data_IF_978918199983
#
_entry.id   IF_978918199983
#
_cell.length_a   1.000
_cell.length_b   1.000
_cell.length_c   1.000
_cell.angle_alpha   90.00
_cell.angle_beta   90.00
_cell.angle_gamma   90.00
#
_symmetry.space_group_name_H-M   'P 1'
#
loop_
_entity.id
_entity.type
_entity.pdbx_description
1 polymer ?
#
# COMPACT_ATOMS: atom_id res chain seq x y z
N UNK A 1 2.49 -15.35 -9.21
CA UNK A 1 2.07 -15.53 -7.95
C UNK A 1 0.41 -15.20 -7.91
N UNK A 2 -0.67 -15.82 -8.13
CA UNK A 2 -2.11 -15.47 -7.67
C UNK A 2 -2.37 -14.28 -6.27
N UNK A 3 -2.98 -13.62 -6.73
CA UNK A 3 -3.46 -13.02 -5.50
C UNK A 3 -4.65 -13.62 -4.85
N UNK A 4 -5.02 -13.73 -3.56
CA UNK A 4 -5.92 -14.43 -2.83
C UNK A 4 -6.33 -13.01 -1.98
N UNK A 5 -8.00 -13.11 -2.89
CA UNK A 5 -8.36 -12.16 -1.48
C UNK A 5 -9.66 -13.05 -0.59
N UNK A 6 -9.33 -12.89 0.64
CA UNK A 6 -10.25 -13.79 1.77
C UNK A 6 -11.59 -12.69 2.62
N UNK A 7 -12.29 -12.73 2.48
CA UNK A 7 -13.72 -12.49 2.95
C UNK A 7 -14.21 -13.21 4.44
N UNK A 8 -14.68 -12.10 5.39
CA UNK A 8 -15.39 -12.81 6.52
C UNK A 8 -16.27 -12.00 6.47
N UNK A 9 -17.41 -12.14 6.52
CA UNK A 9 -18.86 -11.30 6.48
C UNK A 9 -18.76 -11.12 8.16
N UNK A 10 -18.16 -11.47 8.82
CA UNK A 10 -18.41 -10.65 10.63
C UNK A 10 -17.43 -9.74 10.61
N UNK A 11 -16.87 -9.28 9.45
CA UNK A 11 -15.77 -7.84 9.56
C UNK A 11 -16.80 -7.01 8.92
N UNK A 12 -17.69 -7.31 8.16
CA UNK A 12 -18.56 -5.99 7.07
C UNK A 12 -18.33 -4.99 7.50
N UNK A 13 -18.69 -4.78 9.46
CA UNK A 13 -19.25 -3.38 10.05
C UNK A 13 -17.74 -2.77 10.69
N UNK A 14 -16.42 -3.45 10.44
CA UNK A 14 -15.43 -3.31 11.45
C UNK A 14 -14.64 -2.07 10.33
N UNK A 15 -13.77 -1.31 10.93
CA UNK A 15 -13.05 0.05 10.10
C UNK A 15 -12.68 -0.78 9.23
N UNK A 16 -11.76 -1.96 8.81
CA UNK A 16 -10.81 -2.61 7.82
C UNK A 16 -12.00 -3.17 6.76
N UNK A 17 -13.43 -4.01 7.54
CA UNK A 17 -14.50 -3.97 6.58
C UNK A 17 -14.68 -3.64 5.37
N UNK A 18 -15.30 -2.30 6.03
CA UNK A 18 -15.81 -0.73 5.24
C UNK A 18 -14.37 -0.59 4.07
N UNK A 19 -13.06 0.05 4.69
CA UNK A 19 -11.89 0.07 3.72
C UNK A 19 -11.89 -0.61 2.72
N UNK A 20 -11.71 -1.99 2.46
CA UNK A 20 -11.51 -3.13 2.11
C UNK A 20 -12.75 -3.67 1.18
N UNK A 21 -13.76 -3.24 1.36
CA UNK A 21 -15.57 -2.99 0.72
C UNK A 21 -15.10 -3.60 -0.64
N UNK A 22 -14.90 -2.33 -1.62
CA UNK A 22 -14.48 -2.81 -3.01
C UNK A 22 -13.76 -4.19 -2.85
N UNK A 23 -12.66 -4.18 -2.30
CA UNK A 23 -11.68 -5.41 -2.94
C UNK A 23 -11.80 -6.83 -2.45
N UNK A 24 -12.56 -7.01 -1.60
CA UNK A 24 -13.77 -7.99 -0.55
C UNK A 24 -15.10 -8.45 -1.36
N UNK A 25 -15.29 -7.52 -2.17
CA UNK A 25 -16.48 -7.46 -2.99
C UNK A 25 -16.36 -8.69 -4.37
N UNK A 26 -17.50 -9.54 -4.31
CA UNK A 26 -17.31 -10.73 -5.38
C UNK A 26 -17.76 -10.27 -6.88
N UNK A 27 -18.53 -8.97 -6.98
CA UNK A 27 -18.02 -7.90 -8.30
C UNK A 27 -17.33 -6.94 -8.11
N UNK A 28 -16.05 -6.42 -8.16
CA UNK A 28 -15.19 -5.61 -7.75
C UNK A 28 -14.87 -4.84 -9.22
N UNK A 29 -14.88 -3.21 -9.27
CA UNK A 29 -15.08 -2.70 -10.25
C UNK A 29 -13.54 -3.07 -11.21
N UNK A 30 -12.88 -3.78 -10.72
CA UNK A 30 -11.22 -4.24 -10.97
C UNK A 30 -11.59 -5.32 -12.07
N UNK A 31 -12.25 -6.37 -11.81
CA UNK A 31 -12.48 -7.48 -12.52
C UNK A 31 -12.01 -7.84 -13.63
N UNK A 32 -12.20 -7.04 -14.73
CA UNK A 32 -11.77 -7.13 -15.92
C UNK A 32 -11.07 -6.29 -16.24
N UNK A 33 -9.89 -6.17 -15.26
CA UNK A 33 -8.80 -4.59 -15.69
C UNK A 33 -7.92 -6.25 -15.27
N UNK A 34 -7.55 -6.56 -14.39
CA UNK A 34 -7.10 -7.72 -13.55
C UNK A 34 -7.28 -9.46 -14.42
N UNK A 35 -5.89 -9.55 -14.80
CA UNK A 35 -5.74 -11.23 -15.81
C UNK A 35 -6.28 -11.89 -14.40
N UNK A 36 -7.07 -13.17 -14.72
CA UNK A 36 -7.09 -14.04 -14.66
C UNK A 36 -8.43 -14.27 -13.18
N UNK A 37 -9.39 -13.03 -13.47
CA UNK A 37 -10.29 -12.82 -11.97
C UNK A 37 -11.14 -14.26 -12.24
N UNK A 38 -11.24 -14.71 -10.83
CA UNK A 38 -11.75 -15.87 -10.26
C UNK A 38 -12.74 -15.68 -9.22
N UNK A 39 -13.82 -16.17 -8.73
CA UNK A 39 -14.51 -16.15 -7.27
C UNK A 39 -13.75 -17.45 -6.98
N UNK A 40 -13.74 -17.80 -5.82
CA UNK A 40 -13.03 -19.30 -5.23
C UNK A 40 -14.58 -19.89 -4.85
N UNK A 41 -14.83 -21.37 -5.12
CA UNK A 41 -15.92 -22.03 -4.75
C UNK A 41 -15.81 -22.20 -3.06
N UNK A 42 -16.88 -22.47 -2.37
CA UNK A 42 -16.93 -22.38 -1.07
C UNK A 42 -16.29 -23.30 -0.41
N UNK A 43 -16.40 -24.74 -1.21
CA UNK A 43 -15.74 -26.16 -0.95
C UNK A 43 -14.19 -25.98 -0.64
N UNK A 44 -13.23 -24.80 -1.22
CA UNK A 44 -12.01 -24.35 -1.71
C UNK A 44 -11.46 -23.25 -0.59
N UNK A 45 -12.92 -22.73 0.58
CA UNK A 45 -12.51 -22.05 1.26
C UNK A 45 -11.80 -22.10 2.42
N UNK A 46 -10.90 -21.94 3.52
CA UNK A 46 -10.42 -22.10 4.34
C UNK A 46 -12.18 -21.49 5.47
N UNK A 47 -11.66 -22.65 6.92
CA UNK A 47 -13.23 -22.51 7.80
C UNK A 47 -12.86 -20.94 8.10
N UNK A 48 -12.19 -20.00 7.66
CA UNK A 48 -12.11 -18.63 8.31
C UNK A 48 -12.56 -18.16 7.52
N UNK A 49 -12.91 -18.13 6.53
CA UNK A 49 -13.75 -16.94 5.77
C UNK A 49 -14.97 -17.59 4.57
N UNK A 50 -15.44 -16.46 4.76
CA UNK A 50 -16.91 -17.05 3.54
C UNK A 50 -17.04 -16.98 2.89
N UNK A 51 -16.14 -15.99 2.06
CA UNK A 51 -16.16 -15.95 0.25
C UNK A 51 -14.46 -15.24 -0.40
N UNK A 52 -14.34 -15.39 -1.08
CA UNK A 52 -12.95 -15.37 -1.81
C UNK A 52 -12.80 -15.06 -3.20
N UNK A 53 -12.04 -14.60 -3.44
CA UNK A 53 -11.42 -13.70 -5.05
C UNK A 53 -10.39 -14.06 -5.41
N UNK A 54 -9.74 -14.55 -6.51
CA UNK A 54 -8.37 -14.58 -6.88
C UNK A 54 -8.42 -14.24 -8.17
N UNK A 55 -7.12 -13.48 -8.37
CA UNK A 55 -6.13 -13.18 -9.65
C UNK A 55 -5.11 -12.70 -10.38
N UNK A 56 -4.70 -12.34 -10.83
CA UNK A 56 -3.19 -11.88 -10.88
C UNK A 56 -3.09 -10.38 -11.40
N UNK A 57 -1.60 -10.09 -10.35
CA UNK A 57 -1.61 -8.78 -9.87
C UNK A 57 0.00 -8.75 -10.15
N UNK A 58 0.15 -7.38 -9.36
CA UNK A 58 2.00 -7.40 -9.52
C UNK A 58 2.18 -6.94 -8.41
N UNK A 59 3.33 -7.60 -7.54
CA UNK A 59 4.08 -7.04 -6.71
C UNK A 59 5.40 -5.85 -6.74
N UNK A 60 5.33 -4.76 -6.18
CA UNK A 60 6.87 -3.77 -6.72
C UNK A 60 7.67 -3.88 -5.27
N UNK A 61 8.89 -4.22 -5.83
CA UNK A 61 9.54 -3.81 -4.88
C UNK A 61 10.44 -2.96 -5.04
N UNK A 62 10.11 -1.80 -3.79
CA UNK A 62 10.18 -0.43 -3.66
C UNK A 62 11.61 -0.14 -3.62
N UNK A 63 12.10 -0.74 -3.51
CA UNK A 63 13.90 -0.59 -2.90
C UNK A 63 14.73 -0.81 -4.16
N UNK A 64 14.06 -1.34 -5.42
CA UNK A 64 14.39 -1.46 -6.75
C UNK A 64 14.02 -0.41 -7.40
N UNK A 65 12.60 0.17 -7.51
CA UNK A 65 11.69 0.41 -8.29
C UNK A 65 12.03 1.85 -8.24
N UNK A 66 12.00 2.51 -6.90
CA UNK A 66 12.40 3.87 -6.80
C UNK A 66 13.54 4.73 -7.49
N UNK A 67 14.78 3.65 -7.14
CA UNK A 67 16.18 3.75 -8.00
C UNK A 67 16.03 3.63 -8.95
N UNK A 68 15.29 2.88 -9.52
CA UNK A 68 14.72 2.53 -11.16
C UNK A 68 14.23 3.82 -12.12
N UNK A 69 12.86 4.64 -11.05
CA UNK A 69 12.44 5.74 -11.79
C UNK A 69 13.18 6.65 -11.67
N UNK A 70 13.71 7.02 -10.22
CA UNK A 70 15.17 7.99 -10.28
C UNK A 70 16.10 7.87 -11.63
N UNK A 71 16.51 6.59 -12.05
CA UNK A 71 17.47 6.50 -13.38
C UNK A 71 16.43 7.05 -14.53
N UNK A 72 15.60 6.28 -14.41
CA UNK A 72 14.74 6.88 -15.74
C UNK A 72 14.51 8.28 -15.73
N UNK A 73 14.28 9.29 -14.66
CA UNK A 73 13.96 10.66 -15.15
C UNK A 73 15.92 11.20 -15.61
N UNK A 74 16.98 10.84 -14.74
CA UNK A 74 17.87 11.59 -15.01
C UNK A 74 18.70 10.97 -16.25
N UNK A 75 17.90 9.54 -17.06
CA UNK A 75 18.14 9.27 -18.30
C UNK A 75 17.72 10.59 -19.08
N UNK A 76 16.55 11.06 -18.74
CA UNK A 76 15.54 11.74 -19.63
C UNK A 76 15.70 13.60 -19.50
N UNK A 77 17.21 13.64 -18.60
CA UNK A 77 17.49 15.04 -18.14
C UNK A 77 17.43 15.60 -17.19
N UNK A 78 16.54 14.87 -16.60
CA UNK A 78 15.88 15.78 -15.01
C UNK A 78 17.21 15.60 -14.42
N UNK A 79 16.89 17.04 -13.72
CA UNK A 79 17.96 16.78 -12.61
C UNK A 79 17.23 16.76 -11.00
N UNK A 80 18.29 16.19 -10.40
CA UNK A 80 17.50 15.69 -8.48
C UNK A 80 18.43 16.31 -7.71
N UNK A 81 17.66 16.93 -6.46
CA UNK A 81 18.36 18.19 -5.78
C UNK A 81 17.64 17.61 -4.32
N UNK A 82 18.42 18.05 -3.28
CA UNK A 82 17.71 18.09 -2.02
C UNK A 82 17.60 19.29 -1.65
N UNK A 83 16.18 19.79 -1.55
CA UNK A 83 15.89 20.70 -0.60
C UNK A 83 14.81 20.63 0.41
N UNK A 84 14.71 21.48 1.81
CA UNK A 84 13.62 21.61 2.33
C UNK A 84 12.63 23.09 2.20
N UNK A 85 11.65 22.90 2.23
CA UNK A 85 10.95 24.06 2.02
C UNK A 85 9.96 24.21 3.42
N UNK A 86 9.47 25.15 3.54
CA UNK A 86 8.92 25.81 4.56
C UNK A 86 7.19 26.45 3.77
N UNK A 87 7.18 26.99 2.47
CA UNK A 87 6.67 27.21 1.64
C UNK A 87 6.60 26.65 0.20
N UNK A 88 5.36 26.30 -0.27
CA UNK A 88 5.30 26.02 -1.79
C UNK A 88 5.67 26.80 -2.98
N UNK A 89 6.05 27.87 -2.96
CA UNK A 89 6.55 29.10 -3.85
C UNK A 89 8.00 29.15 -3.92
N UNK A 90 8.55 28.80 -2.39
CA UNK A 90 9.83 28.66 -2.61
C UNK A 90 10.61 27.71 -3.81
N UNK A 91 9.70 26.48 -3.77
CA UNK A 91 10.31 25.75 -4.86
C UNK A 91 10.42 25.93 -6.20
N UNK A 92 9.78 26.94 -6.85
CA UNK A 92 9.63 27.90 -8.41
C UNK A 92 10.92 28.31 -8.24
N UNK A 93 11.45 28.71 -7.19
CA UNK A 93 13.31 29.23 -7.07
C UNK A 93 14.11 28.53 -7.28
N UNK A 94 13.75 27.10 -7.23
CA UNK A 94 14.80 25.95 -7.46
C UNK A 94 15.14 25.32 -8.41
N UNK A 95 14.26 25.55 -9.60
CA UNK A 95 14.76 25.07 -10.65
C UNK A 95 16.15 24.71 -11.72
N UNK A 96 16.66 23.61 -12.04
CA UNK A 96 18.01 23.72 -12.28
C UNK A 96 18.64 24.35 -13.23
N UNK A 97 18.05 25.24 -14.05
CA UNK A 97 18.31 26.15 -14.81
C UNK A 97 18.14 27.75 -14.10
N UNK A 98 18.28 28.00 -12.63
CA UNK A 98 18.69 28.93 -12.45
C UNK A 98 17.48 30.23 -12.38
N UNK A 99 17.03 30.13 -13.44
CA UNK A 99 15.43 30.40 -13.33
C UNK A 99 14.28 30.49 -13.12
N UNK A 100 13.15 30.89 -12.86
CA UNK A 100 11.94 30.72 -11.58
C UNK A 100 11.11 29.77 -12.67
N UNK A 101 10.70 28.43 -11.92
CA UNK A 101 9.86 27.52 -12.62
C UNK A 101 8.82 28.11 -12.82
N UNK A 102 7.87 27.77 -14.06
CA UNK A 102 6.50 27.84 -14.31
C UNK A 102 5.86 27.61 -13.51
N UNK A 103 6.00 26.36 -13.51
CA UNK A 103 4.84 25.75 -12.88
C UNK A 103 5.63 24.40 -11.93
N UNK A 104 4.91 24.73 -10.39
CA UNK A 104 5.56 23.59 -9.95
C UNK A 104 4.15 22.64 -9.39
N UNK A 105 5.09 20.90 -9.01
CA UNK A 105 3.99 20.37 -9.08
C UNK A 105 4.13 19.41 -7.76
N UNK A 106 3.48 19.53 -6.83
CA UNK A 106 3.31 19.62 -5.25
C UNK A 106 3.09 17.73 -5.14
N UNK A 107 4.23 17.09 -4.81
CA UNK A 107 3.93 15.98 -4.37
C UNK A 107 4.67 15.74 -3.01
N UNK A 108 4.42 16.42 -2.17
CA UNK A 108 4.51 16.44 -0.74
C UNK A 108 4.22 15.09 -0.38
N UNK A 109 3.10 14.49 -0.58
CA UNK A 109 2.43 13.51 0.82
C UNK A 109 1.76 14.21 2.01
N UNK A 110 2.12 13.47 2.86
CA UNK A 110 1.55 13.93 4.80
C UNK A 110 1.92 14.84 4.74
N UNK A 111 2.97 15.91 4.33
CA UNK A 111 3.86 16.93 4.68
C UNK A 111 2.97 17.96 3.95
N UNK A 112 1.59 18.06 2.83
CA UNK A 112 0.98 18.99 2.35
C UNK A 112 -0.35 19.49 3.33
N UNK A 113 -0.37 18.78 4.92
CA UNK A 113 -0.83 19.14 5.81
C UNK A 113 -0.39 20.25 6.53
N UNK A 114 1.34 20.37 6.22
CA UNK A 114 1.87 21.50 7.30
C UNK A 114 2.26 22.39 6.49
N UNK A 115 2.63 22.13 4.98
CA UNK A 115 3.38 22.95 3.65
C UNK A 115 2.85 24.37 3.96
N UNK A 116 3.42 25.31 4.04
CA UNK A 116 3.00 26.90 3.79
C UNK A 116 2.32 27.07 2.26
N UNK A 117 1.09 27.73 2.24
CA UNK A 117 0.98 27.63 1.03
C UNK A 117 -0.34 26.51 0.78
N UNK A 118 -0.31 25.46 0.76
CA UNK A 118 -0.74 24.57 1.14
C UNK A 118 -2.04 24.18 2.03
N UNK A 119 -1.37 23.83 3.31
CA UNK A 119 -1.59 23.52 4.37
C UNK A 119 -3.38 22.21 4.40
N UNK A 120 -2.89 21.53 3.72
CA UNK A 120 -4.37 20.82 3.23
C UNK A 120 -4.71 20.10 4.60
N UNK A 121 -5.44 20.30 5.40
CA UNK A 121 -6.49 19.46 6.64
C UNK A 121 -6.99 18.43 6.07
N UNK A 122 -7.75 17.85 5.23
CA UNK A 122 -8.07 17.08 4.40
C UNK A 122 -6.83 15.66 4.94
N UNK A 123 -6.07 15.64 4.84
CA UNK A 123 -4.37 15.20 4.81
C UNK A 123 -4.42 13.98 6.00
N UNK A 124 -4.50 13.28 6.46
CA UNK A 124 -4.45 12.66 7.72
C UNK A 124 -3.47 11.21 7.93
N UNK A 125 -2.63 10.81 8.61
CA UNK A 125 -1.98 9.54 8.74
C UNK A 125 -2.76 8.64 9.34
N UNK A 126 -1.93 7.46 8.49
CA UNK A 126 -2.81 6.44 8.41
C UNK A 126 -1.10 5.32 8.83
N UNK A 127 -0.96 5.19 10.26
CA UNK A 127 0.07 4.78 10.29
C UNK A 127 -0.26 2.82 9.79
N UNK A 128 0.98 2.44 8.88
CA UNK A 128 1.08 0.65 8.88
C UNK A 128 1.75 0.62 9.05
N UNK A 129 2.44 -0.77 9.97
CA UNK A 129 3.46 -1.30 10.67
C UNK A 129 3.51 -2.66 9.91
N UNK A 130 4.67 -2.91 9.55
CA UNK A 130 5.06 -4.02 8.53
C UNK A 130 6.28 -4.77 9.09
N UNK A 131 6.41 -6.24 8.70
CA UNK A 131 7.29 -7.21 9.26
C UNK A 131 7.45 -7.72 8.04
N UNK A 132 9.39 -7.96 8.05
CA UNK A 132 9.80 -8.40 6.78
C UNK A 132 10.44 -9.33 7.35
N UNK A 133 10.00 -10.87 6.20
CA UNK A 133 10.26 -12.16 6.36
C UNK A 133 11.08 -12.74 5.53
N UNK A 134 11.47 -13.77 5.66
CA UNK A 134 12.51 -14.68 4.26
C UNK A 134 11.76 -15.92 3.85
N UNK A 135 10.28 -15.81 4.10
CA UNK A 135 9.78 -17.77 3.85
C UNK A 135 9.31 -17.27 2.60
N UNK A 136 8.81 -18.52 1.70
CA UNK A 136 7.90 -18.52 0.56
C UNK A 136 6.73 -18.87 0.82
N UNK A 137 5.66 -17.79 0.08
CA UNK A 137 3.94 -17.77 0.33
C UNK A 137 3.50 -18.77 -1.32
N UNK A 138 2.44 -19.11 -1.08
CA UNK A 138 2.32 -19.84 -2.61
C UNK A 138 1.44 -18.44 -3.45
N UNK A 139 0.77 -17.28 -2.15
CA UNK A 139 0.18 -16.71 -3.11
C UNK A 139 0.86 -14.99 -2.28
N UNK A 140 -0.05 -14.13 -2.83
CA UNK A 140 -0.66 -12.92 -2.41
C UNK A 140 -1.32 -13.44 -1.84
N UNK A 141 -1.83 -12.68 -0.29
CA UNK A 141 -3.11 -12.94 -0.10
C UNK A 141 -3.36 -11.61 1.13
N UNK A 142 -4.47 -10.98 1.33
CA UNK A 142 -5.38 -10.41 2.29
C UNK A 142 -6.33 -10.84 2.93
N UNK A 143 -7.18 -10.30 3.64
CA UNK A 143 -8.38 -10.95 4.26
C UNK A 143 -8.69 -9.80 4.87
N UNK A 144 -9.83 -9.88 5.09
CA UNK A 144 -11.16 -8.42 5.39
C UNK A 144 -10.98 -7.98 6.89
N UNK A 145 -10.12 -8.53 8.09
CA UNK A 145 -9.88 -8.61 9.03
C UNK A 145 -8.89 -9.30 10.04
N UNK A 146 -9.08 -9.00 11.14
CA UNK A 146 -8.52 -10.22 12.36
C UNK A 146 -9.31 -10.11 13.27
N UNK A 147 -8.92 -10.97 14.66
CA UNK A 147 -9.65 -11.01 15.98
C UNK A 147 -8.77 -10.38 16.40
N UNK A 148 -7.92 -9.40 16.30
CA UNK A 148 -6.98 -8.88 17.58
C UNK A 148 -7.41 -7.47 17.44
N UNK A 149 -8.32 -7.00 16.80
CA UNK A 149 -8.86 -5.59 16.79
C UNK A 149 -9.27 -4.71 15.03
N UNK A 150 -10.45 -4.00 15.16
CA UNK A 150 -11.00 -3.56 13.88
C UNK A 150 -10.10 -2.86 12.98
N UNK A 151 -9.40 -2.48 13.34
CA UNK A 151 -8.44 -1.40 12.41
C UNK A 151 -6.98 -2.31 12.13
N UNK A 152 -6.90 -3.78 12.83
CA UNK A 152 -5.89 -4.71 12.85
C UNK A 152 -6.28 -5.16 10.83
N UNK A 153 -5.23 -5.54 9.71
CA UNK A 153 -6.12 -5.92 8.50
C UNK A 153 -4.44 -7.15 8.29
N UNK A 154 -4.72 -8.37 8.08
CA UNK A 154 -3.44 -8.87 7.23
C UNK A 154 -3.24 -8.99 6.25
N UNK A 155 -2.06 -8.96 5.57
CA UNK A 155 -1.86 -9.60 4.32
C UNK A 155 -0.21 -9.81 4.17
N UNK A 156 -0.12 -10.19 3.01
CA UNK A 156 1.24 -11.23 3.18
C UNK A 156 1.17 -10.50 0.82
N UNK A 157 2.50 -10.07 0.89
CA UNK A 157 2.90 -9.72 -0.32
C UNK A 157 4.22 -10.39 -0.55
N UNK A 158 4.88 -10.96 -1.79
CA UNK A 158 5.88 -11.11 -2.00
C UNK A 158 7.10 -10.88 -3.37
N UNK A 159 6.91 -10.19 -2.90
CA UNK A 159 8.46 -9.35 -4.04
C UNK A 159 9.48 -10.28 -4.90
N UNK A 160 9.11 -10.98 -6.07
CA UNK A 160 9.79 -11.77 -6.79
C UNK A 160 9.95 -12.80 -6.12
N UNK A 161 9.97 -14.21 -7.13
CA UNK A 161 10.49 -15.21 -6.71
C UNK A 161 12.14 -15.50 -6.00
N UNK A 162 12.57 -15.97 -5.11
CA UNK A 162 14.19 -15.67 -4.41
C UNK A 162 14.69 -14.43 -3.68
N UNK A 163 13.57 -13.56 -3.42
CA UNK A 163 13.93 -12.35 -2.91
C UNK A 163 12.44 -12.26 -1.64
N UNK A 164 12.25 -13.32 -0.92
CA UNK A 164 11.30 -13.14 -0.10
C UNK A 164 11.22 -11.89 1.20
N UNK A 165 10.53 -10.89 0.57
CA UNK A 165 10.39 -9.91 1.95
C UNK A 165 8.72 -10.37 1.85
N UNK A 166 8.39 -10.67 2.56
CA UNK A 166 6.89 -9.95 3.24
C UNK A 166 6.52 -9.06 3.92
N UNK A 167 5.29 -8.61 4.33
CA UNK A 167 4.81 -7.47 4.74
C UNK A 167 3.71 -7.86 5.34
N UNK A 168 3.67 -8.82 6.48
CA UNK A 168 2.83 -8.73 7.12
C UNK A 168 2.18 -7.56 7.69
N UNK A 169 1.14 -6.81 7.83
CA UNK A 169 0.86 -5.12 7.61
C UNK A 169 -0.61 -5.47 8.79
N UNK A 170 0.08 -3.96 10.08
CA UNK A 170 -0.94 -3.92 11.16
C UNK A 170 -1.28 -2.35 10.73
N UNK A 171 -2.84 -1.95 9.97
CA UNK A 171 -2.66 -0.64 10.17
C UNK A 171 -3.39 -0.21 11.25
N UNK A 172 -2.77 1.11 11.88
CA UNK A 172 -3.56 1.57 12.91
C UNK A 172 -4.29 3.19 13.51
N UNK A 173 -5.01 3.61 13.42
CA UNK A 173 -5.36 5.14 14.03
C UNK A 173 -4.36 5.74 15.01
N UNK A 174 -3.79 6.27 15.50
CA UNK A 174 -2.64 6.94 16.46
C UNK A 174 -1.56 6.09 17.24
N UNK A 175 -1.16 7.02 18.18
CA UNK A 175 0.41 6.46 18.44
C UNK A 175 0.11 5.62 19.82
N UNK A 176 0.62 4.19 19.45
CA UNK A 176 0.22 3.42 20.90
C UNK A 176 1.11 2.07 20.40
N UNK A 177 1.98 1.72 21.51
CA UNK A 177 2.31 0.64 21.47
C UNK A 177 2.79 -0.37 20.54
N UNK A 178 4.04 -0.82 20.06
CA UNK A 178 4.59 -2.12 19.39
C UNK A 178 4.47 -3.60 19.91
N UNK A 179 2.82 -4.16 19.43
CA UNK A 179 3.09 -5.22 19.88
C UNK A 179 3.81 -6.40 18.60
N UNK A 180 4.58 -7.64 19.19
CA UNK A 180 5.65 -8.01 18.43
C UNK A 180 4.79 -9.26 18.15
N UNK A 181 4.43 -9.03 16.25
CA UNK A 181 4.01 -10.61 16.07
C UNK A 181 4.67 -11.62 16.00
N UNK A 182 4.29 -12.73 16.89
CA UNK A 182 5.37 -13.81 17.61
C UNK A 182 4.66 -15.07 15.87
N UNK A 183 5.33 -15.12 15.10
CA UNK A 183 5.14 -16.06 14.19
C UNK A 183 5.95 -17.24 14.44
N UNK A 184 5.29 -18.06 14.78
CA UNK A 184 6.04 -19.52 15.46
C UNK A 184 6.42 -20.24 13.64
N UNK A 185 7.16 -21.39 13.98
CA UNK A 185 7.82 -21.93 13.09
C UNK A 185 7.48 -22.83 13.00
#
# INVERSE_FOLDING_TARGET
PDTLVLNRLKDATTATGQWLSELTSPDPWFKNTLPDFRIIPTSALPPTADSATAFTSVCINTALYLPYLTSQCLRNGCTVSRSILAHIADASALHSSGKKADVVVNCTGLSASKLGGVMDKSVIPARGQIVVVRNEAPHMLTISGTDDGDEEVCYIISALPGEARFWAARIRRGIGRVNLIRVRR
#
